data_IF_521579050771
#
_entry.id   IF_521579050771
#
_cell.length_a   1.000
_cell.length_b   1.000
_cell.length_c   1.000
_cell.angle_alpha   90.00
_cell.angle_beta   90.00
_cell.angle_gamma   90.00
#
_symmetry.space_group_name_H-M   'P 1'
#
loop_
_entity.id
_entity.type
_entity.pdbx_description
1 polymer ?
#
# COMPACT_ATOMS: atom_id res chain seq x y z
N UNK A 1 -3.77 22.80 -8.10
CA UNK A 1 -3.30 21.77 -8.01
C UNK A 1 -3.07 21.38 -6.48
N UNK A 2 -3.43 19.64 -6.29
CA UNK A 2 -3.37 19.64 -4.60
C UNK A 2 -1.80 19.84 -4.68
N UNK A 3 -1.07 20.58 -3.61
CA UNK A 3 0.66 20.04 -3.36
C UNK A 3 0.68 18.20 -2.94
N UNK A 4 1.71 17.73 -3.82
CA UNK A 4 1.99 16.20 -3.45
C UNK A 4 2.77 16.37 -2.45
N UNK A 5 2.54 15.26 -1.62
CA UNK A 5 3.06 15.47 -0.17
C UNK A 5 4.39 14.28 -0.69
N UNK A 6 5.56 14.51 0.65
CA UNK A 6 6.31 14.08 -0.24
C UNK A 6 6.52 12.67 0.95
N UNK A 7 6.65 11.22 0.05
CA UNK A 7 7.26 9.96 0.75
C UNK A 7 7.88 10.34 1.57
N UNK A 8 7.71 8.99 2.49
CA UNK A 8 8.57 8.91 4.19
C UNK A 8 10.12 8.67 3.83
N UNK A 9 11.18 9.82 4.72
CA UNK A 9 12.40 10.18 4.23
C UNK A 9 12.81 11.00 3.26
N UNK A 10 11.86 10.77 2.16
CA UNK A 10 12.20 11.59 1.16
C UNK A 10 13.09 12.98 1.21
N UNK A 11 12.61 13.48 2.13
CA UNK A 11 13.59 15.41 2.57
C UNK A 11 15.09 14.97 2.88
N UNK A 12 15.15 13.15 3.88
CA UNK A 12 16.68 13.25 3.99
C UNK A 12 17.53 12.84 3.23
N UNK A 13 16.72 12.63 1.92
CA UNK A 13 17.57 12.39 0.80
C UNK A 13 18.81 13.18 0.16
N UNK A 14 20.12 12.35 -0.20
CA UNK A 14 21.01 13.61 -0.88
C UNK A 14 20.66 14.08 -2.22
N UNK A 15 20.64 14.94 -2.92
CA UNK A 15 20.47 15.81 -3.97
C UNK A 15 21.51 15.86 -5.01
N UNK A 16 20.93 14.26 -5.47
CA UNK A 16 22.42 13.73 -6.24
C UNK A 16 21.60 13.00 -7.25
N UNK A 17 21.13 13.38 -8.31
CA UNK A 17 20.53 13.30 -9.26
C UNK A 17 21.23 11.62 -9.91
N UNK A 18 22.20 11.29 -10.31
CA UNK A 18 22.98 10.36 -10.97
C UNK A 18 23.23 9.04 -9.65
N UNK A 19 23.52 9.38 -8.37
CA UNK A 19 23.45 8.37 -7.24
C UNK A 19 21.94 7.72 -7.14
N UNK A 20 22.08 6.06 -6.87
CA UNK A 20 20.86 5.69 -6.43
C UNK A 20 19.84 6.17 -5.68
N UNK A 21 18.77 6.68 -5.99
CA UNK A 21 17.85 6.61 -4.86
C UNK A 21 17.37 5.35 -4.49
N UNK A 22 17.55 5.01 -3.05
CA UNK A 22 17.21 3.79 -2.84
C UNK A 22 15.66 3.95 -2.33
N UNK A 23 14.28 3.27 -2.75
CA UNK A 23 13.27 2.85 -2.21
C UNK A 23 12.71 1.15 -1.17
N UNK A 24 12.79 1.49 -0.50
CA UNK A 24 11.93 0.13 -0.09
C UNK A 24 10.42 0.05 -0.07
N UNK A 25 10.12 -0.93 -1.05
CA UNK A 25 8.34 -1.03 -1.38
C UNK A 25 8.23 -2.47 -0.99
N UNK A 26 6.77 -2.39 -0.16
CA UNK A 26 5.56 -3.76 -0.20
C UNK A 26 5.26 -3.66 0.95
N UNK A 27 4.12 -4.33 1.78
CA UNK A 27 3.83 -4.53 2.69
C UNK A 27 4.86 -4.58 4.07
N UNK A 28 5.85 -5.09 3.86
CA UNK A 28 6.98 -5.51 4.88
C UNK A 28 8.39 -4.01 5.02
N UNK A 29 7.72 -2.94 3.97
CA UNK A 29 9.07 -1.83 3.67
C UNK A 29 9.18 -1.22 5.02
N UNK A 30 8.48 -1.08 5.99
CA UNK A 30 8.47 -0.55 7.46
C UNK A 30 9.19 -1.78 8.01
N UNK A 31 8.95 -2.59 8.05
CA UNK A 31 10.02 -3.95 9.05
C UNK A 31 11.47 -4.14 8.73
N UNK A 32 11.12 -4.06 6.91
CA UNK A 32 12.66 -4.58 6.66
C UNK A 32 13.50 -3.75 6.67
N UNK A 33 13.65 -2.05 6.84
CA UNK A 33 14.36 -1.18 7.63
C UNK A 33 14.54 -1.27 9.12
N UNK A 34 13.20 -1.42 10.01
CA UNK A 34 13.56 -1.34 11.51
C UNK A 34 14.03 -0.30 12.10
N UNK A 35 14.28 1.27 11.94
CA UNK A 35 15.03 2.09 12.04
C UNK A 35 17.03 1.68 11.43
N UNK A 36 17.47 1.11 10.55
CA UNK A 36 18.49 1.01 9.95
C UNK A 36 18.76 -0.37 10.86
N UNK A 37 18.23 -1.07 11.54
CA UNK A 37 18.73 -2.06 12.90
C UNK A 37 18.29 -3.29 11.80
N UNK A 38 17.31 -3.32 11.55
CA UNK A 38 16.48 -5.08 10.65
C UNK A 38 17.99 -5.78 10.08
N UNK A 39 18.23 -6.86 10.05
CA UNK A 39 18.76 -7.98 9.61
C UNK A 39 18.92 -7.88 8.18
N UNK A 40 17.80 -8.04 7.40
CA UNK A 40 17.06 -7.72 6.21
C UNK A 40 18.24 -6.12 5.64
N UNK A 41 17.93 -4.99 6.18
CA UNK A 41 18.43 -3.76 5.75
C UNK A 41 19.99 -3.54 5.76
N UNK A 42 20.14 -4.46 6.48
CA UNK A 42 22.11 -4.38 6.95
C UNK A 42 22.79 -5.24 5.65
N UNK A 43 21.79 -6.71 5.67
CA UNK A 43 22.32 -7.32 4.40
C UNK A 43 22.16 -6.59 3.42
N UNK A 44 20.95 -5.91 2.84
CA UNK A 44 20.79 -5.31 1.72
C UNK A 44 21.61 -4.19 1.49
N UNK A 45 22.44 -3.08 2.28
CA UNK A 45 23.58 -2.09 2.38
C UNK A 45 25.22 -3.32 2.20
N UNK A 46 25.11 -4.29 2.35
CA UNK A 46 26.48 -5.03 2.09
C UNK A 46 26.37 -5.56 1.28
N UNK A 47 25.43 -5.82 0.16
CA UNK A 47 25.35 -6.93 -1.04
C UNK A 47 25.36 -5.56 -2.21
N UNK A 48 25.03 -4.67 -2.04
CA UNK A 48 24.27 -2.71 -3.13
C UNK A 48 25.33 -2.11 -2.64
N UNK A 49 26.03 -1.96 -3.95
CA UNK A 49 27.31 -0.76 -3.65
C UNK A 49 26.84 0.36 -3.39
N UNK A 50 27.39 1.22 -2.80
CA UNK A 50 26.85 2.88 -2.45
C UNK A 50 25.42 3.37 -1.33
N UNK A 51 25.57 1.95 -1.14
CA UNK A 51 23.98 2.04 0.20
C UNK A 51 25.08 2.04 1.69
N UNK A 52 24.46 3.07 2.53
CA UNK A 52 24.95 3.35 3.30
C UNK A 52 23.84 3.41 4.72
N UNK A 53 24.13 1.89 5.47
CA UNK A 53 23.09 1.30 6.62
C UNK A 53 22.62 2.68 7.45
N UNK A 54 23.20 4.21 7.16
CA UNK A 54 23.12 5.06 8.39
C UNK A 54 21.81 5.62 7.17
N UNK A 55 21.75 6.06 6.03
CA UNK A 55 21.03 6.69 5.09
C UNK A 55 19.52 6.21 5.24
N UNK A 56 18.71 6.93 5.62
CA UNK A 56 17.25 6.10 5.34
C UNK A 56 17.16 6.32 4.22
N UNK A 57 16.32 5.09 3.37
CA UNK A 57 15.54 4.54 2.27
C UNK A 57 14.23 5.26 2.51
N UNK A 58 14.13 5.62 1.25
CA UNK A 58 12.18 6.40 1.14
C UNK A 58 11.93 5.30 0.99
N UNK A 59 10.39 5.15 1.90
CA UNK A 59 9.73 3.87 2.29
C UNK A 59 7.96 4.55 1.58
N UNK A 60 7.87 3.06 0.95
CA UNK A 60 6.71 2.54 0.06
C UNK A 60 5.91 1.65 1.01
N UNK A 61 5.34 1.57 1.87
CA UNK A 61 4.29 0.77 2.60
C UNK A 61 2.62 0.91 2.01
N UNK A 62 1.64 0.55 2.87
CA UNK A 62 0.27 0.27 2.75
C UNK A 62 -0.07 1.56 2.27
N UNK A 63 0.10 2.56 3.63
CA UNK A 63 -0.43 3.80 3.21
C UNK A 63 -0.24 4.84 1.76
N UNK A 64 1.25 4.55 1.76
CA UNK A 64 2.04 5.16 0.71
C UNK A 64 1.52 4.80 -0.85
N UNK A 65 1.05 3.24 -1.23
CA UNK A 65 0.91 2.50 -2.23
C UNK A 65 -0.65 3.10 -2.15
N UNK A 66 -1.10 2.95 -1.84
CA UNK A 66 -2.88 3.23 -1.23
C UNK A 66 -2.85 4.72 -2.14
N UNK A 67 -2.21 5.91 -2.07
CA UNK A 67 -1.96 7.32 -2.54
C UNK A 67 -1.12 7.52 -3.13
N UNK A 68 -0.29 6.36 -4.28
CA UNK A 68 0.91 6.79 -4.84
C UNK A 68 1.10 7.68 -5.93
N UNK A 69 -0.61 7.99 -6.18
CA UNK A 69 -0.65 9.16 -7.14
C UNK A 69 -0.44 10.71 -6.03
N UNK A 70 -0.96 10.87 -4.92
CA UNK A 70 -0.46 12.04 -4.43
C UNK A 70 0.93 12.09 -3.48
N UNK A 71 1.57 11.82 -3.62
CA UNK A 71 3.19 11.68 -3.35
C UNK A 71 4.05 11.73 -4.39
N UNK A 72 4.86 12.37 -3.36
CA UNK A 72 6.08 12.86 -4.59
C UNK A 72 7.13 11.67 -4.04
N UNK A 73 7.68 10.68 -4.53
CA UNK A 73 8.56 9.47 -4.24
C UNK A 73 9.98 9.69 -4.64
N UNK A 74 10.18 10.94 -5.49
CA UNK A 74 11.70 11.19 -5.70
C UNK A 74 11.82 12.68 -6.00
N UNK A 75 13.31 13.38 -5.99
CA UNK A 75 13.30 14.71 -6.67
C UNK A 75 13.01 14.44 -8.33
N UNK A 76 12.71 15.76 -8.62
CA UNK A 76 12.49 15.83 -10.11
C UNK A 76 13.19 15.88 -10.77
N UNK A 77 14.58 15.72 -10.57
CA UNK A 77 15.65 16.16 -11.15
C UNK A 77 16.22 14.17 -10.87
N UNK A 78 15.99 13.30 -9.99
CA UNK A 78 16.43 12.12 -10.01
C UNK A 78 16.54 11.39 -11.06
N UNK A 79 17.89 10.51 -11.62
CA UNK A 79 18.07 10.38 -13.04
C UNK A 79 17.69 8.38 -12.43
N UNK A 80 18.15 7.73 -11.47
CA UNK A 80 18.74 6.32 -10.80
C UNK A 80 17.76 6.73 -9.38
N UNK A 81 16.93 4.99 -9.91
CA UNK A 81 16.30 4.85 -8.88
C UNK A 81 16.19 3.20 -8.42
N UNK A 82 16.66 2.65 -7.24
CA UNK A 82 16.57 1.41 -6.84
C UNK A 82 15.50 1.18 -5.66
N UNK A 83 14.35 0.13 -6.44
CA UNK A 83 13.30 -0.26 -5.69
C UNK A 83 13.64 -1.82 -5.18
N UNK A 84 13.36 -1.99 -3.64
CA UNK A 84 13.62 -3.23 -3.45
C UNK A 84 12.01 -3.68 -2.91
N UNK A 85 11.60 -4.51 -3.40
CA UNK A 85 10.82 -5.07 -2.90
C UNK A 85 11.05 -6.24 -1.82
N UNK A 86 10.15 -5.34 -0.41
CA UNK A 86 9.92 -5.86 1.09
C UNK A 86 8.48 -6.45 1.34
N UNK A 87 8.45 -7.49 1.09
CA UNK A 87 7.24 -8.75 1.49
C UNK A 87 6.30 -8.81 0.03
N UNK A 88 5.26 -8.58 0.19
CA UNK A 88 3.73 -8.52 -0.89
C UNK A 88 4.16 -7.15 -1.78
N UNK A 89 3.95 -7.19 -2.77
CA UNK A 89 3.88 -5.61 -3.53
C UNK A 89 3.37 -6.28 -5.16
N UNK A 90 1.86 -5.29 -5.60
CA UNK A 90 1.00 -5.81 -6.19
C UNK A 90 2.04 -5.28 -7.58
N UNK A 91 1.49 -6.00 -8.77
CA UNK A 91 1.81 -6.04 -10.06
C UNK A 91 1.24 -3.95 -10.46
N UNK A 92 -0.12 -3.68 -9.80
CA UNK A 92 -0.88 -2.71 -10.01
C UNK A 92 0.08 -1.50 -8.80
N UNK A 93 0.46 -1.81 -7.98
CA UNK A 93 1.11 -1.33 -7.14
C UNK A 93 2.35 -0.82 -7.97
N UNK A 94 3.34 -1.72 -8.31
CA UNK A 94 4.47 -1.24 -8.69
C UNK A 94 4.03 -0.82 -9.95
N UNK A 95 3.14 -0.26 -10.75
CA UNK A 95 2.78 0.47 -12.03
C UNK A 95 2.08 1.52 -11.22
N UNK A 96 1.39 1.73 -10.29
CA UNK A 96 1.50 2.91 -9.68
C UNK A 96 2.78 3.69 -9.52
N UNK A 97 3.42 3.34 -9.11
CA UNK A 97 5.03 3.73 -9.02
C UNK A 97 5.67 4.55 -10.07
N UNK A 98 5.83 3.28 -10.77
CA UNK A 98 6.27 3.50 -12.51
C UNK A 98 5.39 4.85 -12.77
N UNK A 99 4.18 5.12 -12.95
CA UNK A 99 3.29 6.32 -13.59
C UNK A 99 3.85 7.51 -12.54
N UNK A 100 3.52 7.30 -11.26
CA UNK A 100 4.24 8.50 -10.50
C UNK A 100 5.40 8.82 -10.88
N UNK A 101 6.77 8.26 -10.65
CA UNK A 101 7.67 8.22 -11.25
C UNK A 101 8.19 8.77 -12.73
N UNK A 102 7.53 8.24 -13.71
CA UNK A 102 7.43 8.82 -14.84
C UNK A 102 6.85 10.34 -14.90
N UNK A 103 5.60 10.68 -14.40
CA UNK A 103 5.44 12.04 -13.90
C UNK A 103 5.80 13.25 -13.55
N UNK A 104 6.47 12.79 -12.70
CA UNK A 104 7.30 13.43 -11.53
C UNK A 104 8.90 13.38 -11.56
N UNK A 105 9.43 12.68 -12.42
CA UNK A 105 10.76 12.79 -12.54
C UNK A 105 11.29 12.39 -13.62
N UNK A 106 12.87 12.85 -13.81
CA UNK A 106 13.53 12.50 -15.06
C UNK A 106 14.11 11.26 -14.89
N UNK A 107 14.02 10.06 -14.10
CA UNK A 107 14.43 8.90 -13.87
C UNK A 107 14.54 8.22 -15.11
N UNK A 108 15.35 7.92 -15.36
CA UNK A 108 15.86 7.03 -16.79
C UNK A 108 16.39 5.99 -16.34
N UNK A 109 16.93 5.51 -15.32
CA UNK A 109 17.54 4.42 -14.58
C UNK A 109 16.27 3.84 -13.38
N UNK A 110 15.36 2.89 -13.53
CA UNK A 110 14.99 2.16 -12.49
C UNK A 110 14.75 0.77 -12.38
N UNK A 111 15.35 0.15 -11.57
CA UNK A 111 15.52 -1.33 -11.55
C UNK A 111 14.54 -1.68 -10.04
N UNK A 112 13.56 -3.21 -10.50
CA UNK A 112 12.94 -3.59 -9.25
C UNK A 112 13.74 -4.41 -8.90
N UNK A 113 14.15 -5.08 -7.78
CA UNK A 113 14.99 -6.19 -6.83
C UNK A 113 13.59 -7.10 -5.96
N UNK A 114 14.22 -7.82 -5.36
CA UNK A 114 13.71 -8.98 -4.70
C UNK A 114 14.34 -8.11 -3.36
N UNK A 115 14.01 -8.83 -2.25
CA UNK A 115 14.20 -8.76 -0.99
C UNK A 115 15.93 -9.92 -1.03
N UNK A 116 16.11 -10.32 -1.60
CA UNK A 116 17.79 -10.75 -1.80
C UNK A 116 18.63 -9.69 -2.80
N UNK A 117 18.34 -8.78 -2.81
CA UNK A 117 18.88 -7.80 -3.55
C UNK A 117 19.51 -8.55 -5.16
N UNK A 118 18.41 -8.97 -5.65
CA UNK A 118 18.57 -9.71 -7.16
C UNK A 118 17.79 -8.92 -8.12
N UNK A 119 17.80 -8.33 -9.17
CA UNK A 119 17.37 -8.14 -10.23
C UNK A 119 15.93 -8.78 -10.48
N UNK A 120 14.82 -8.06 -10.08
CA UNK A 120 13.61 -8.80 -10.73
C UNK A 120 13.13 -8.70 -11.99
N UNK A 121 13.33 -6.83 -12.27
CA UNK A 121 12.80 -6.41 -13.50
C UNK A 121 13.35 -4.69 -13.59
N UNK A 122 13.91 -4.68 -15.25
CA UNK A 122 14.05 -3.29 -15.41
C UNK A 122 12.83 -2.28 -15.82
N UNK A 123 12.60 -1.55 -14.96
CA UNK A 123 11.14 -0.67 -15.16
C UNK A 123 11.46 0.54 -16.17
N UNK A 124 13.00 0.52 -16.78
CA UNK A 124 13.18 2.17 -17.50
C UNK A 124 12.67 2.23 -18.53
N UNK A 125 12.61 0.83 -19.58
CA UNK A 125 11.43 0.73 -20.58
C UNK A 125 10.21 1.02 -20.67
N UNK A 126 9.63 0.70 -19.20
CA UNK A 126 8.22 0.91 -19.33
C UNK A 126 7.80 2.21 -18.65
N UNK A 127 8.86 2.72 -17.52
CA UNK A 127 8.48 4.31 -17.62
C UNK A 127 8.59 5.43 -18.79
N UNK A 128 9.71 5.12 -19.49
CA UNK A 128 9.92 5.96 -20.89
C UNK A 128 8.44 5.81 -21.81
N UNK A 129 7.88 4.69 -22.03
CA UNK A 129 6.61 4.26 -22.41
C UNK A 129 5.50 5.23 -21.52
N UNK A 130 5.38 5.34 -20.48
CA UNK A 130 4.91 6.34 -20.04
C UNK A 130 4.73 7.19 -19.80
N UNK A 131 6.13 8.11 -20.31
CA UNK A 131 6.20 9.64 -20.67
C UNK A 131 6.04 9.80 -22.25
N UNK A 132 5.84 8.92 -23.37
CA UNK A 132 5.40 9.13 -24.66
C UNK A 132 4.37 8.69 -24.81
N UNK A 133 3.69 7.38 -24.77
CA UNK A 133 3.04 7.04 -25.18
C UNK A 133 1.25 7.60 -24.23
N UNK A 134 0.13 8.00 -25.11
CA UNK A 134 -0.74 8.66 -24.39
C UNK A 134 -1.66 7.52 -23.89
N UNK A 135 -1.71 6.53 -24.72
CA UNK A 135 -2.77 5.42 -24.65
C UNK A 135 -2.31 4.32 -23.19
N UNK A 136 -0.88 4.26 -22.70
CA UNK A 136 -0.27 3.72 -21.63
C UNK A 136 -0.09 4.72 -20.51
N UNK A 137 -0.12 6.00 -21.01
CA UNK A 137 -1.00 7.26 -19.72
C UNK A 137 -2.05 6.97 -19.62
N UNK A 138 -2.55 7.03 -20.12
CA UNK A 138 -4.15 6.69 -19.99
C UNK A 138 -4.33 5.42 -19.50
N UNK A 139 -4.02 4.05 -19.52
CA UNK A 139 -3.72 2.51 -19.22
C UNK A 139 -3.55 3.20 -17.68
N UNK A 140 -2.19 3.73 -17.54
CA UNK A 140 -1.47 3.64 -16.57
C UNK A 140 -2.44 4.15 -14.92
N UNK A 141 -2.87 5.52 -15.64
CA UNK A 141 -4.04 6.81 -15.05
C UNK A 141 -5.23 5.80 -14.56
N UNK A 142 -5.81 4.97 -14.93
CA UNK A 142 -6.78 4.17 -14.96
C UNK A 142 -6.39 2.83 -13.60
N UNK A 143 -5.08 2.54 -13.54
CA UNK A 143 -4.64 1.51 -12.36
C UNK A 143 -4.26 2.32 -11.17
N UNK A 144 -3.40 3.78 -11.28
CA UNK A 144 -2.83 4.49 -10.55
C UNK A 144 -3.91 4.99 -9.45
N UNK A 145 -4.81 4.92 -10.15
CA UNK A 145 -6.06 5.75 -9.48
C UNK A 145 -6.84 4.46 -8.66
N UNK A 146 -7.23 4.80 -7.64
CA UNK A 146 -8.06 3.87 -6.85
C UNK A 146 -9.60 4.19 -7.65
N UNK A 147 -10.00 3.04 -8.04
CA UNK A 147 -11.19 3.44 -8.59
C UNK A 147 -12.04 3.69 -8.74
N UNK A 148 -12.62 5.72 -8.59
CA UNK A 148 -13.52 6.46 -8.22
C UNK A 148 -14.74 5.78 -8.35
N UNK A 149 -14.70 5.05 -7.58
CA UNK A 149 -16.00 4.41 -6.91
C UNK A 149 -17.49 5.30 -7.54
N UNK A 150 -18.26 4.76 -8.09
CA UNK A 150 -19.18 5.02 -8.58
C UNK A 150 -20.51 5.05 -7.93
N UNK A 151 -21.82 5.88 -7.42
CA UNK A 151 -22.85 5.70 -6.54
C UNK A 151 -23.86 4.34 -7.53
N UNK A 152 -23.37 4.06 -8.71
CA UNK A 152 -24.07 2.89 -9.50
C UNK A 152 -23.45 1.36 -9.55
N UNK A 153 -22.22 1.58 -8.81
CA UNK A 153 -21.58 0.21 -8.37
C UNK A 153 -22.11 -0.32 -7.44
N UNK A 154 -22.46 -1.81 -7.65
CA UNK A 154 -22.83 -2.96 -6.74
C UNK A 154 -22.16 -2.96 -5.51
N UNK A 155 -23.14 -2.99 -4.61
CA UNK A 155 -22.67 -3.18 -3.20
C UNK A 155 -21.63 -4.32 -2.53
N UNK A 156 -20.75 -5.40 -3.67
CA UNK A 156 -19.97 -6.12 -3.78
C UNK A 156 -18.95 -5.18 -3.66
N UNK A 157 -19.00 -4.17 -4.66
CA UNK A 157 -17.58 -3.50 -5.26
C UNK A 157 -17.36 -2.39 -3.91
N UNK A 158 -18.31 -1.92 -3.36
CA UNK A 158 -18.58 -0.36 -2.78
C UNK A 158 -18.28 -1.01 -0.80
N UNK A 159 -18.54 -2.20 -0.87
CA UNK A 159 -17.99 -3.46 0.26
C UNK A 159 -16.66 -3.61 0.56
N UNK A 160 -15.86 -3.84 -0.84
CA UNK A 160 -14.15 -4.07 -0.88
C UNK A 160 -13.71 -2.68 -0.54
N UNK A 161 -14.34 -1.62 -1.14
CA UNK A 161 -13.74 -0.01 -1.01
C UNK A 161 -13.85 -0.09 0.60
N UNK A 162 -14.90 -0.77 1.01
CA UNK A 162 -15.42 0.31 2.28
C UNK A 162 -13.97 -0.68 3.53
N UNK A 163 -14.18 -1.84 3.04
CA UNK A 163 -12.97 -2.78 4.16
C UNK A 163 -11.75 -1.79 3.85
N UNK A 164 -11.32 -1.78 2.69
CA UNK A 164 -9.84 -1.19 2.24
C UNK A 164 -9.55 0.79 2.93
N UNK A 165 -10.93 1.21 2.78
CA UNK A 165 -10.81 2.75 3.79
C UNK A 165 -10.88 2.97 5.19
N UNK A 166 -11.20 1.29 5.53
CA UNK A 166 -11.04 1.27 6.83
C UNK A 166 -9.73 1.08 7.49
N UNK A 167 -8.68 0.58 6.73
CA UNK A 167 -7.64 0.38 6.77
C UNK A 167 -7.44 0.25 8.10
N UNK A 168 -7.90 -1.64 8.49
CA UNK A 168 -7.55 -2.21 9.57
C UNK A 168 -7.42 -3.96 9.01
N UNK A 169 -6.45 -4.27 9.66
CA UNK A 169 -6.68 -6.07 9.23
C UNK A 169 -7.83 -6.69 9.88
N UNK A 170 -8.36 -6.84 9.15
CA UNK A 170 -9.74 -7.63 9.71
C UNK A 170 -10.28 -8.69 8.87
N UNK A 171 -10.66 -9.54 10.12
CA UNK A 171 -11.24 -11.18 9.51
C UNK A 171 -12.29 -11.47 10.38
N UNK A 172 -13.44 -12.39 9.45
CA UNK A 172 -14.58 -13.17 10.12
C UNK A 172 -13.72 -14.05 10.92
N UNK A 173 -14.22 -13.89 12.01
CA UNK A 173 -14.68 -14.83 12.83
C UNK A 173 -15.88 -16.16 12.78
N UNK A 174 -15.36 -17.42 12.79
CA UNK A 174 -16.04 -18.59 12.74
C UNK A 174 -17.24 -18.71 12.97
N UNK A 175 -17.35 -18.82 14.29
CA UNK A 175 -18.60 -18.81 15.12
C UNK A 175 -19.52 -17.86 15.31
N UNK A 176 -19.55 -16.64 15.59
CA UNK A 176 -19.99 -15.12 15.74
C UNK A 176 -20.46 -14.79 14.42
N UNK A 177 -19.82 -15.02 12.86
CA UNK A 177 -19.76 -14.05 12.30
C UNK A 177 -19.42 -12.75 12.01
N UNK A 178 -18.90 -12.34 13.04
CA UNK A 178 -18.47 -10.57 13.38
C UNK A 178 -17.45 -10.95 12.66
N UNK A 179 -17.11 -9.25 12.51
CA UNK A 179 -15.45 -8.72 11.92
C UNK A 179 -14.71 -8.16 13.29
N UNK A 180 -13.67 -8.94 13.08
CA UNK A 180 -12.66 -9.20 14.19
C UNK A 180 -11.75 -7.79 13.79
N UNK A 181 -10.70 -7.22 14.62
CA UNK A 181 -9.50 -6.49 13.57
C UNK A 181 -8.55 -6.57 14.17
N UNK A 182 -7.35 -6.62 14.30
CA UNK A 182 -5.87 -6.83 14.66
C UNK A 182 -5.75 -5.23 15.36
N UNK A 183 -5.36 -5.32 16.97
CA UNK A 183 -5.17 -4.03 17.27
C UNK A 183 -3.16 -4.12 17.59
N UNK A 184 -2.28 -5.19 16.74
CA UNK A 184 -1.18 -5.33 17.11
C UNK A 184 -0.60 -5.89 17.63
N UNK A 185 -1.72 -6.89 18.62
CA UNK A 185 -1.20 -8.00 19.65
C UNK A 185 -2.26 -8.58 19.95
N UNK A 186 -3.69 -8.31 19.77
CA UNK A 186 -4.88 -9.31 19.92
C UNK A 186 -5.89 -8.54 18.68
N UNK A 187 -6.67 -9.89 18.11
CA UNK A 187 -7.82 -9.67 17.81
C UNK A 187 -9.23 -9.41 18.73
N UNK A 188 -9.89 -8.28 18.30
CA UNK A 188 -11.16 -7.72 18.98
C UNK A 188 -11.61 -6.85 18.08
N UNK A 189 -13.13 -7.65 18.38
CA UNK A 189 -14.40 -7.65 18.17
C UNK A 189 -14.47 -5.93 17.67
N UNK A 190 -14.84 -5.65 16.22
CA UNK A 190 -15.51 -4.97 15.55
C UNK A 190 -16.78 -4.63 15.68
N UNK A 191 -17.14 -3.46 16.59
CA UNK A 191 -18.59 -3.62 17.19
C UNK A 191 -19.89 -3.06 16.07
N UNK A 192 -21.02 -3.55 15.95
CA UNK A 192 -21.82 -3.20 14.21
C UNK A 192 -22.01 -1.53 14.46
N UNK A 193 -22.45 -1.05 15.85
CA UNK A 193 -22.80 0.45 15.91
C UNK A 193 -20.92 1.14 15.13
N UNK A 194 -20.17 0.65 15.25
CA UNK A 194 -18.83 1.32 14.91
C UNK A 194 -18.67 1.41 13.62
N UNK A 195 -18.94 0.16 12.83
CA UNK A 195 -19.04 -0.16 11.42
C UNK A 195 -20.21 0.79 10.90
N UNK A 196 -21.34 0.83 11.32
CA UNK A 196 -22.38 1.48 10.81
C UNK A 196 -21.98 3.39 11.11
N UNK A 197 -21.36 3.97 11.83
CA UNK A 197 -20.72 4.90 11.92
C UNK A 197 -19.62 5.26 10.85
N UNK A 198 -18.98 4.43 10.84
CA UNK A 198 -17.76 3.81 9.80
C UNK A 198 -18.09 4.12 8.10
N UNK A 199 -19.42 3.69 7.77
CA UNK A 199 -20.10 3.45 6.92
C UNK A 199 -20.58 4.66 6.27
N UNK A 200 -21.33 5.32 7.10
CA UNK A 200 -21.73 6.80 7.28
C UNK A 200 -20.69 7.29 6.64
N UNK A 201 -19.18 7.69 7.71
CA UNK A 201 -18.30 8.37 7.04
C UNK A 201 -17.70 8.26 5.61
N UNK A 202 -17.56 6.99 5.36
CA UNK A 202 -17.41 6.44 4.16
C UNK A 202 -18.25 6.63 2.77
N UNK A 203 -19.46 6.58 2.79
CA UNK A 203 -20.98 7.32 1.93
C UNK A 203 -20.55 8.88 2.19
N UNK A 204 -20.59 9.66 2.72
CA UNK A 204 -20.02 11.17 3.11
C UNK A 204 -18.73 11.31 2.44
N UNK A 205 -17.73 11.00 2.05
CA UNK A 205 -16.23 11.14 1.85
C UNK A 205 -16.87 10.42 0.06
N UNK A 206 -17.29 9.49 -0.48
CA UNK A 206 -17.47 9.37 -1.57
C UNK A 206 -18.46 10.16 -2.16
N UNK A 207 -19.28 11.29 -1.69
CA UNK A 207 -20.31 11.85 -2.18
C UNK A 207 -21.84 11.27 -2.17
N UNK A 208 -21.72 9.82 -1.57
CA UNK A 208 -23.06 9.16 -2.14
C UNK A 208 -24.30 8.91 -1.04
N UNK A 209 -25.81 8.53 -1.92
CA UNK A 209 -27.10 8.75 -1.36
C UNK A 209 -26.52 7.26 -0.13
N UNK A 210 -27.24 7.64 0.90
CA UNK A 210 -27.61 6.45 2.04
C UNK A 210 -28.98 6.05 2.51
N UNK A 211 -28.85 5.06 3.02
CA UNK A 211 -29.94 4.86 3.56
C UNK A 211 -29.60 3.31 4.61
N UNK A 212 -30.27 3.11 5.71
CA UNK A 212 -29.97 2.32 6.47
C UNK A 212 -30.05 0.89 5.97
N UNK A 213 -30.64 0.37 5.36
CA UNK A 213 -30.56 -0.53 4.08
C UNK A 213 -29.20 -0.60 3.51
N UNK A 214 -28.72 0.51 2.84
CA UNK A 214 -27.25 0.50 1.93
C UNK A 214 -26.42 0.33 3.05
N UNK A 215 -26.18 0.93 3.88
CA UNK A 215 -25.39 0.68 5.04
C UNK A 215 -24.69 -0.50 5.35
N UNK A 216 -26.48 -1.20 6.21
CA UNK A 216 -26.66 -2.58 6.90
C UNK A 216 -25.92 -3.67 5.45
N UNK A 217 -26.29 -3.20 3.87
CA UNK A 217 -26.07 -4.33 3.15
C UNK A 217 -24.58 -4.21 2.91
N UNK A 218 -23.80 -2.93 3.15
CA UNK A 218 -22.36 -2.78 2.93
C UNK A 218 -21.77 -3.61 3.73
N UNK A 219 -22.31 -3.34 5.09
CA UNK A 219 -21.64 -3.90 6.25
C UNK A 219 -21.70 -5.35 5.92
N UNK A 220 -22.54 -6.26 5.96
CA UNK A 220 -22.75 -7.65 5.99
C UNK A 220 -22.25 -7.99 4.77
N UNK A 221 -22.11 -7.53 3.52
CA UNK A 221 -21.23 -7.75 2.25
C UNK A 221 -19.41 -7.86 2.67
N UNK A 222 -19.32 -6.99 2.99
CA UNK A 222 -18.13 -6.86 3.79
C UNK A 222 -17.29 -8.24 4.84
N UNK A 223 -18.47 -8.50 5.65
CA UNK A 223 -18.38 -9.31 6.07
C UNK A 223 -18.32 -10.82 5.69
N UNK A 224 -19.19 -10.78 4.91
CA UNK A 224 -18.79 -12.38 3.91
C UNK A 224 -17.59 -12.32 3.04
N UNK A 225 -17.42 -11.19 2.76
CA UNK A 225 -15.77 -11.17 1.49
C UNK A 225 -14.95 -11.31 2.75
N UNK A 226 -14.90 -10.73 3.50
CA UNK A 226 -13.38 -10.92 4.97
C UNK A 226 -13.04 -12.35 4.64
N UNK A 227 -11.72 -12.34 5.15
CA UNK A 227 -11.10 -12.90 5.27
C UNK A 227 -11.64 -14.29 6.36
N UNK A 228 -12.13 -15.61 6.49
CA UNK A 228 -11.82 -16.38 7.98
C UNK A 228 -10.84 -16.11 8.44
N UNK A 229 -10.89 -15.86 10.01
CA UNK A 229 -10.21 -16.15 10.44
C UNK A 229 -9.46 -17.79 10.66
N UNK A 230 -7.79 -18.29 10.76
CA UNK A 230 -7.65 -19.18 10.40
C UNK A 230 -7.96 -20.12 11.90
N UNK A 231 -8.37 -21.62 11.12
CA UNK A 231 -8.94 -22.43 12.58
C UNK A 231 -7.34 -22.21 13.73
N UNK A 232 -6.44 -21.76 13.77
CA UNK A 232 -5.10 -21.93 14.63
C UNK A 232 -5.93 -20.89 15.84
N UNK A 233 -7.10 -21.09 16.33
CA UNK A 233 -7.21 -20.56 17.90
C UNK A 233 -7.56 -21.25 18.89
N UNK A 234 -8.04 -22.63 18.31
CA UNK A 234 -8.64 -24.19 19.40
C UNK A 234 -7.09 -23.71 20.45
N UNK A 235 -6.14 -23.93 19.87
CA UNK A 235 -5.00 -24.24 21.08
C UNK A 235 -4.52 -22.99 21.86
N UNK A 236 -5.26 -21.56 21.82
CA UNK A 236 -4.15 -20.59 22.64
C UNK A 236 -5.93 -19.83 23.16
N UNK A 237 -7.27 -20.58 23.13
CA UNK A 237 -7.80 -20.27 24.39
C UNK A 237 -8.06 -21.50 25.21
N UNK A 238 -7.61 -22.92 25.45
CA UNK A 238 -7.79 -23.65 26.55
C UNK A 238 -6.42 -23.61 27.44
N UNK A 239 -5.56 -22.64 27.16
CA UNK A 239 -4.59 -22.31 28.54
C UNK A 239 -5.05 -21.07 29.64
N UNK A 240 -5.99 -20.44 29.53
CA UNK A 240 -6.60 -19.57 30.34
C UNK A 240 -8.13 -20.23 31.41
N UNK A 241 -7.94 -21.43 31.05
CA UNK A 241 -8.92 -22.12 32.49
C UNK A 241 -8.48 -23.55 32.96
N UNK A 242 -7.15 -23.32 33.51
CA UNK A 242 -6.41 -23.63 34.90
C UNK A 242 -5.68 -23.05 35.56
#
# INVERSE_FOLDING_TARGET
MARLINAPHLADQPKEPYSALIILAGRKAWQAWNKGKDEEWLLLCSLVEGMDARQKPVILAEQQLEDISGIRLADPEQRSIMIFQCGELEQTEITGICHNLAKHTKADHVVLYDGAAQMKENLSGYIQRLRTDKSAVEIADKIAQPPKLKEKDGTNVKARAFVKWLNLDIAQHSLDKELYHYTGANWEILPRSELEVKAVQFYDEQEFTYSARSIDSMIDTAKIQAAKMGEQSKELLEKMAY
#
